data_IF_341652371172
#
_entry.id   IF_341652371172
#
_cell.length_a   1.000
_cell.length_b   1.000
_cell.length_c   1.000
_cell.angle_alpha   90.00
_cell.angle_beta   90.00
_cell.angle_gamma   90.00
#
_symmetry.space_group_name_H-M   'P 1'
#
loop_
_entity.id
_entity.type
_entity.pdbx_description
1 polymer ?
#
# COMPACT_ATOMS: atom_id res chain seq x y z
N UNK A 1 -19.74 -41.09 -9.24
CA UNK A 1 -19.37 -39.53 -8.55
C UNK A 1 -19.42 -38.50 -9.61
N UNK A 2 -20.09 -37.56 -9.07
CA UNK A 2 -20.39 -36.26 -9.95
C UNK A 2 -19.88 -35.23 -9.17
N UNK A 3 -18.93 -34.78 -9.57
CA UNK A 3 -17.90 -33.32 -9.02
C UNK A 3 -18.75 -32.90 -9.24
N UNK A 4 -19.45 -32.20 -8.33
CA UNK A 4 -19.99 -30.68 -7.51
C UNK A 4 -18.92 -29.97 -8.25
N UNK A 5 -19.57 -29.10 -9.54
CA UNK A 5 -19.10 -27.86 -10.29
C UNK A 5 -18.81 -26.88 -9.34
N UNK A 6 -17.46 -26.74 -9.06
CA UNK A 6 -17.40 -25.03 -7.93
C UNK A 6 -17.66 -24.54 -8.65
N UNK A 7 -19.04 -23.59 -7.92
CA UNK A 7 -19.43 -22.22 -8.23
C UNK A 7 -18.28 -20.92 -8.50
N UNK A 8 -18.49 -19.82 -9.39
CA UNK A 8 -17.65 -18.91 -9.61
C UNK A 8 -16.60 -17.81 -8.10
N UNK A 9 -18.29 -18.02 -7.01
CA UNK A 9 -17.55 -18.03 -6.24
C UNK A 9 -16.78 -18.35 -5.13
N UNK A 10 -16.61 -19.85 -5.01
CA UNK A 10 -15.79 -20.66 -4.80
C UNK A 10 -14.31 -20.68 -5.31
N UNK A 11 -14.28 -20.59 -6.65
CA UNK A 11 -12.74 -20.31 -7.28
C UNK A 11 -12.47 -19.30 -7.22
N UNK A 12 -13.32 -18.42 -6.86
CA UNK A 12 -12.22 -17.04 -6.66
C UNK A 12 -12.08 -17.06 -5.49
N UNK A 13 -12.82 -17.62 -4.36
CA UNK A 13 -12.23 -18.16 -2.89
C UNK A 13 -10.95 -18.53 -2.63
N UNK A 14 -11.36 -19.71 -3.31
CA UNK A 14 -9.98 -20.74 -2.96
C UNK A 14 -8.92 -20.55 -3.36
N UNK A 15 -8.88 -19.08 -4.79
CA UNK A 15 -7.34 -18.54 -5.61
C UNK A 15 -6.91 -17.34 -4.12
N UNK A 16 -7.61 -16.84 -3.48
CA UNK A 16 -7.78 -15.81 -2.71
C UNK A 16 -7.26 -16.51 -1.29
N UNK A 17 -7.47 -17.65 -0.91
CA UNK A 17 -7.23 -18.51 0.31
C UNK A 17 -5.40 -18.54 -0.28
N UNK A 18 -5.23 -19.80 -1.06
CA UNK A 18 -4.09 -20.02 -1.46
C UNK A 18 -2.78 -19.10 -1.80
N UNK A 19 -3.48 -17.32 -2.24
CA UNK A 19 -2.39 -16.56 -2.75
C UNK A 19 -2.57 -15.80 -1.10
N UNK A 20 -3.10 -15.49 0.16
CA UNK A 20 -2.66 -15.65 1.02
C UNK A 20 -1.65 -16.32 2.00
N UNK A 21 -2.11 -17.85 1.68
CA UNK A 21 -0.91 -19.05 2.85
C UNK A 21 -0.01 -18.40 1.46
N UNK A 22 -0.14 -18.58 0.36
CA UNK A 22 1.74 -18.16 -0.09
C UNK A 22 2.43 -16.82 0.47
N UNK A 23 1.70 -16.23 0.90
CA UNK A 23 2.66 -14.46 1.63
C UNK A 23 2.71 -15.15 3.25
N UNK A 24 1.64 -15.73 3.71
CA UNK A 24 2.28 -16.16 4.83
C UNK A 24 3.34 -16.99 5.25
N UNK A 25 3.58 -17.79 4.35
CA UNK A 25 4.51 -18.59 4.42
C UNK A 25 5.79 -18.49 3.94
N UNK A 26 5.42 -17.44 2.90
CA UNK A 26 7.25 -17.02 2.52
C UNK A 26 7.37 -16.30 3.54
N UNK A 27 6.51 -15.10 4.15
CA UNK A 27 7.10 -14.57 5.70
C UNK A 27 7.64 -15.53 6.44
N UNK A 28 7.15 -16.64 6.84
CA UNK A 28 7.32 -17.78 8.06
C UNK A 28 8.59 -18.14 7.65
N UNK A 29 9.41 -18.03 6.53
CA UNK A 29 10.17 -18.71 5.77
C UNK A 29 10.74 -20.28 5.55
N UNK A 30 9.24 -20.37 5.25
CA UNK A 30 8.70 -21.72 5.01
C UNK A 30 8.71 -22.30 3.45
N UNK A 31 8.95 -23.69 3.13
CA UNK A 31 8.90 -23.46 1.67
C UNK A 31 7.18 -23.25 0.89
N UNK A 32 7.94 -23.15 0.14
CA UNK A 32 6.60 -22.63 -1.03
C UNK A 32 6.26 -23.11 -2.17
N UNK A 33 7.37 -23.84 -2.66
CA UNK A 33 7.06 -24.11 -3.99
C UNK A 33 5.40 -25.13 -4.39
N UNK A 34 5.08 -25.98 -3.67
CA UNK A 34 3.87 -26.13 -3.83
C UNK A 34 2.54 -25.44 -4.11
N UNK A 35 2.72 -24.36 -2.70
CA UNK A 35 1.48 -23.23 -2.86
C UNK A 35 1.84 -22.72 -4.29
N UNK A 36 2.85 -22.35 -4.76
CA UNK A 36 3.17 -21.65 -6.03
C UNK A 36 2.39 -22.36 -7.28
N UNK A 37 2.63 -23.65 -6.74
CA UNK A 37 2.47 -24.90 -8.01
C UNK A 37 0.92 -24.84 -7.93
N UNK A 38 0.33 -24.85 -6.72
CA UNK A 38 -1.20 -25.23 -6.92
C UNK A 38 -1.75 -23.55 -7.13
N UNK A 39 -1.32 -22.32 -6.63
CA UNK A 39 -1.96 -20.94 -7.34
C UNK A 39 -1.70 -20.61 -8.66
N UNK A 40 -0.64 -21.18 -9.50
CA UNK A 40 -0.83 -21.85 -10.87
C UNK A 40 -1.33 -22.24 -11.26
N UNK A 41 -1.87 -23.63 -10.73
CA UNK A 41 -3.10 -24.52 -11.37
C UNK A 41 -4.64 -23.75 -11.34
N UNK A 42 -4.92 -22.78 -9.93
CA UNK A 42 -6.25 -22.01 -9.73
C UNK A 42 -6.12 -20.88 -10.72
N UNK A 43 -5.02 -20.42 -11.13
CA UNK A 43 -5.24 -19.16 -11.53
C UNK A 43 -5.83 -19.78 -13.26
N UNK A 44 -4.93 -21.11 -13.54
CA UNK A 44 -5.51 -21.59 -14.90
C UNK A 44 -6.77 -21.93 -15.21
N UNK A 45 -7.23 -22.63 -14.03
CA UNK A 45 -8.52 -23.37 -13.74
C UNK A 45 -9.62 -21.68 -13.84
N UNK A 46 -9.36 -20.86 -13.08
CA UNK A 46 -10.45 -19.56 -13.03
C UNK A 46 -9.99 -18.89 -14.76
N UNK A 47 -9.08 -18.78 -15.35
CA UNK A 47 -9.00 -18.26 -16.59
C UNK A 47 -9.68 -19.03 -17.45
N UNK A 48 -9.89 -20.33 -17.83
CA UNK A 48 -10.61 -21.16 -18.39
C UNK A 48 -11.57 -21.22 -18.41
N UNK A 49 -12.49 -20.73 -16.83
CA UNK A 49 -13.54 -20.22 -16.36
C UNK A 49 -13.99 -18.52 -16.77
N UNK A 50 -13.35 -18.07 -17.08
CA UNK A 50 -13.47 -16.45 -17.67
C UNK A 50 -13.78 -15.85 -16.04
N UNK A 51 -13.04 -16.36 -14.60
CA UNK A 51 -13.31 -15.46 -13.46
C UNK A 51 -12.13 -14.83 -13.15
N UNK A 52 -10.95 -14.99 -14.24
CA UNK A 52 -9.71 -13.87 -13.71
C UNK A 52 -10.25 -13.16 -14.89
N UNK A 53 -10.74 -12.26 -14.28
CA UNK A 53 -10.36 -10.61 -15.31
C UNK A 53 -9.51 -10.75 -16.33
N UNK A 54 -9.25 -10.68 -17.52
CA UNK A 54 -8.33 -10.50 -18.15
C UNK A 54 -7.79 -8.99 -17.90
N UNK A 55 -6.25 -8.90 -17.74
CA UNK A 55 -6.25 -7.45 -17.02
C UNK A 55 -6.19 -6.70 -18.36
N UNK A 56 -7.27 -5.61 -18.15
CA UNK A 56 -6.96 -4.39 -18.71
C UNK A 56 -8.55 -3.35 -18.13
N UNK A 57 -8.29 -2.38 -17.92
CA UNK A 57 -8.86 -1.23 -16.23
C UNK A 57 -10.39 -0.83 -17.10
N UNK A 58 -11.43 -1.14 -16.93
CA UNK A 58 -12.33 -0.22 -16.75
C UNK A 58 -13.50 -0.92 -15.55
N UNK A 59 -14.19 -0.03 -14.53
CA UNK A 59 -14.83 -1.22 -13.58
C UNK A 59 -16.29 -1.24 -14.05
N UNK A 60 -16.44 -2.63 -14.10
CA UNK A 60 -17.47 -3.50 -14.23
C UNK A 60 -18.01 -3.78 -13.48
N UNK A 61 -19.47 -2.56 -12.82
CA UNK A 61 -20.43 -2.89 -11.90
C UNK A 61 -21.28 -3.00 -13.05
N UNK A 62 -21.35 -4.54 -12.82
CA UNK A 62 -22.59 -5.17 -13.34
C UNK A 62 -24.07 -4.89 -12.35
N UNK A 63 -24.57 -4.15 -12.10
CA UNK A 63 -25.81 -3.81 -12.03
C UNK A 63 -26.26 -2.44 -11.52
N UNK A 64 -27.01 -2.26 -12.62
CA UNK A 64 -27.92 -0.41 -12.15
C UNK A 64 -28.76 -0.33 -13.73
N UNK A 65 -29.52 -0.61 -14.39
CA UNK A 65 -30.62 -0.51 -15.33
C UNK A 65 -31.41 0.24 -13.90
N UNK A 66 -30.99 1.81 -13.96
CA UNK A 66 -31.88 2.75 -13.09
C UNK A 66 -32.52 3.95 -13.71
N UNK A 67 -33.58 3.28 -14.45
CA UNK A 67 -34.85 4.26 -14.82
C UNK A 67 -35.82 4.69 -13.37
N UNK A 68 -35.57 6.28 -13.23
CA UNK A 68 -36.82 7.09 -12.77
C UNK A 68 -36.26 7.53 -11.52
N UNK A 69 -36.77 9.23 -11.89
CA UNK A 69 -36.84 10.30 -11.20
C UNK A 69 -37.60 9.97 -10.42
N UNK A 70 -37.58 10.38 -8.82
CA UNK A 70 -38.97 10.79 -7.92
C UNK A 70 -38.85 10.07 -6.65
N UNK A 71 -38.86 10.91 -6.02
CA UNK A 71 -39.48 11.51 -4.72
C UNK A 71 -39.75 10.37 -3.41
N UNK A 72 -39.35 10.67 -2.54
CA UNK A 72 -39.69 9.78 -1.14
C UNK A 72 -38.62 10.14 0.46
N UNK A 73 -39.52 10.81 0.70
CA UNK A 73 -39.34 11.33 2.03
C UNK A 73 -38.42 9.99 3.31
N UNK A 74 -37.65 10.74 4.26
CA UNK A 74 -37.08 9.86 4.93
C UNK A 74 -37.48 8.86 5.54
N UNK A 75 -36.64 7.54 6.07
CA UNK A 75 -36.43 6.60 6.96
C UNK A 75 -35.45 7.04 8.01
N UNK A 76 -36.07 7.39 9.12
CA UNK A 76 -34.68 7.29 10.34
C UNK A 76 -35.10 5.84 10.41
N UNK A 77 -33.94 4.77 9.99
CA UNK A 77 -33.43 3.38 10.17
C UNK A 77 -32.47 3.60 11.21
N UNK A 78 -32.61 3.46 12.58
CA UNK A 78 -31.74 3.43 13.32
C UNK A 78 -31.09 1.76 13.09
N UNK A 79 -30.53 1.28 11.95
CA UNK A 79 -30.16 0.23 12.02
C UNK A 79 -28.93 0.18 12.45
N UNK A 80 -28.90 -0.63 14.23
CA UNK A 80 -27.79 -1.36 14.68
C UNK A 80 -27.62 -2.80 14.18
N UNK A 81 -26.86 -2.06 12.65
CA UNK A 81 -26.35 -3.28 12.00
C UNK A 81 -24.83 -3.77 12.36
N UNK A 82 -25.14 -4.86 13.42
CA UNK A 82 -23.84 -5.60 13.77
C UNK A 82 -22.56 -5.65 12.48
N UNK A 83 -22.22 -4.48 11.83
CA UNK A 83 -21.42 -4.79 10.85
C UNK A 83 -20.04 -5.44 10.75
N UNK A 84 -20.00 -6.66 10.86
CA UNK A 84 -18.75 -7.31 10.31
C UNK A 84 -17.33 -6.21 10.74
N UNK A 85 -16.88 -6.20 11.41
CA UNK A 85 -14.94 -6.05 11.28
C UNK A 85 -14.69 -4.99 10.27
N UNK A 86 -16.01 -3.74 10.78
CA UNK A 86 -15.12 -2.93 10.34
C UNK A 86 -13.54 -2.90 10.04
N UNK A 87 -12.97 -3.06 9.21
CA UNK A 87 -11.61 -3.32 8.66
C UNK A 87 -10.80 -2.37 9.49
N UNK A 88 -10.35 -2.85 10.80
CA UNK A 88 -9.12 -2.80 11.34
C UNK A 88 -8.01 -2.59 10.82
N UNK A 89 -7.88 -1.40 9.49
CA UNK A 89 -6.91 -1.25 9.24
C UNK A 89 -5.58 -0.92 9.81
N UNK A 90 -4.14 -2.18 10.19
CA UNK A 90 -3.43 -1.36 10.84
C UNK A 90 -2.94 -0.29 10.27
N UNK A 91 -2.93 0.87 10.76
CA UNK A 91 -1.79 2.07 10.44
C UNK A 91 -0.45 1.63 10.97
N UNK A 92 0.47 1.30 9.06
CA UNK A 92 1.20 1.32 9.11
C UNK A 92 2.44 2.81 9.00
N UNK A 93 1.66 3.76 9.13
CA UNK A 93 2.24 5.18 9.07
C UNK A 93 3.06 5.29 10.05
N UNK A 94 3.57 6.35 10.23
CA UNK A 94 4.96 6.19 11.04
C UNK A 94 4.42 6.90 12.55
N UNK A 95 4.64 6.12 13.15
CA UNK A 95 4.36 7.04 14.48
C UNK A 95 5.38 7.81 15.32
N UNK A 96 6.60 7.68 14.59
CA UNK A 96 7.67 8.08 15.40
C UNK A 96 7.89 9.49 14.45
N UNK A 97 8.75 10.78 14.85
CA UNK A 97 9.11 12.06 14.94
C UNK A 97 10.29 12.27 15.03
N UNK A 98 10.74 12.58 13.94
CA UNK A 98 12.50 13.01 14.12
C UNK A 98 12.59 14.35 13.98
N UNK A 99 13.64 15.08 15.17
CA UNK A 99 13.94 16.49 15.52
C UNK A 99 14.98 16.90 15.19
N UNK A 100 14.98 17.64 14.90
CA UNK A 100 16.40 18.46 13.82
C UNK A 100 16.05 19.60 14.60
N UNK A 101 17.50 20.73 14.35
CA UNK A 101 17.92 22.28 14.75
C UNK A 101 17.19 22.36 16.08
N UNK A 102 17.75 21.74 17.27
CA UNK A 102 17.47 22.29 19.06
C UNK A 102 19.24 22.07 19.10
N UNK A 103 19.26 23.23 20.42
CA UNK A 103 20.67 23.04 21.04
C UNK A 103 20.33 21.87 22.06
N UNK A 104 21.54 21.53 22.79
CA UNK A 104 22.21 21.23 23.49
C UNK A 104 21.36 20.89 24.96
N UNK A 105 21.35 22.53 25.19
CA UNK A 105 20.63 23.04 26.42
C UNK A 105 19.00 22.21 26.60
N UNK A 106 18.08 22.50 25.31
CA UNK A 106 16.85 21.68 24.55
C UNK A 106 16.67 20.37 25.13
N UNK A 107 17.46 19.77 25.07
CA UNK A 107 17.47 18.15 25.35
C UNK A 107 16.63 17.91 26.51
N UNK A 108 16.63 18.54 27.45
CA UNK A 108 15.86 17.91 29.31
C UNK A 108 14.55 18.53 29.10
N UNK A 109 14.60 20.02 28.50
CA UNK A 109 13.16 20.48 28.04
C UNK A 109 12.25 19.56 27.02
N UNK A 110 12.76 19.26 25.96
CA UNK A 110 12.36 18.81 24.87
C UNK A 110 11.52 17.16 25.35
N UNK A 111 12.10 16.52 25.63
CA UNK A 111 11.07 15.72 26.44
C UNK A 111 9.50 15.94 27.21
N UNK A 112 9.93 16.47 27.78
CA UNK A 112 8.08 17.02 28.66
C UNK A 112 7.56 17.95 27.91
N UNK A 113 8.15 18.32 26.74
CA UNK A 113 7.37 19.15 26.12
C UNK A 113 6.62 18.41 25.32
N UNK A 114 7.50 17.24 24.24
CA UNK A 114 6.61 16.31 23.52
C UNK A 114 5.60 15.88 24.76
N UNK A 115 5.80 15.16 25.59
CA UNK A 115 4.94 14.56 26.27
C UNK A 115 3.89 15.40 26.51
N UNK A 116 3.18 16.67 26.17
CA UNK A 116 2.66 17.52 26.50
C UNK A 116 1.15 17.14 25.54
N UNK A 117 1.67 16.82 24.22
CA UNK A 117 0.96 16.11 23.26
C UNK A 117 0.81 15.23 23.00
N UNK A 118 1.42 14.33 23.52
CA UNK A 118 0.84 12.40 23.98
C UNK A 118 1.89 11.78 24.80
N UNK A 119 1.40 10.47 24.49
CA UNK A 119 2.54 9.64 25.60
C UNK A 119 3.51 8.82 24.48
N UNK A 120 4.32 8.97 25.34
CA UNK A 120 5.85 8.86 24.54
C UNK A 120 6.28 7.32 24.91
N UNK A 121 6.23 6.18 23.92
CA UNK A 121 7.01 5.41 23.96
C UNK A 121 8.46 4.98 23.90
N UNK A 122 9.10 5.48 22.91
CA UNK A 122 10.60 5.63 23.31
C UNK A 122 11.00 6.87 22.89
N UNK A 123 12.31 7.25 23.15
CA UNK A 123 12.91 8.81 23.03
C UNK A 123 14.40 7.93 22.54
N UNK A 124 14.79 8.58 21.80
CA UNK A 124 16.18 8.30 20.91
C UNK A 124 16.80 9.46 20.66
N UNK A 125 18.12 10.02 21.68
CA UNK A 125 18.64 11.42 21.45
C UNK A 125 20.19 10.59 20.82
N UNK A 126 20.21 11.71 19.82
CA UNK A 126 21.94 11.32 19.43
C UNK A 126 22.51 12.74 19.09
N UNK A 127 23.14 13.13 20.54
CA UNK A 127 23.98 14.10 21.15
C UNK A 127 25.11 14.45 20.16
N UNK A 128 25.40 13.76 18.95
CA UNK A 128 26.46 14.15 17.91
C UNK A 128 25.83 14.45 16.99
N UNK A 129 24.63 14.35 16.59
CA UNK A 129 24.42 15.04 15.66
C UNK A 129 22.84 16.10 15.82
N UNK A 130 22.78 16.39 16.87
CA UNK A 130 21.63 17.20 17.03
C UNK A 130 20.16 16.80 16.93
N UNK A 131 20.07 15.50 17.18
CA UNK A 131 19.10 14.44 16.30
C UNK A 131 18.42 13.51 17.39
N UNK A 132 16.85 13.74 17.28
CA UNK A 132 15.86 13.37 18.12
C UNK A 132 15.00 12.59 17.35
N UNK A 133 14.66 11.45 17.71
CA UNK A 133 13.77 10.60 17.39
C UNK A 133 12.51 10.25 18.64
N UNK A 134 11.34 10.59 18.49
CA UNK A 134 10.49 10.48 19.53
C UNK A 134 9.39 9.60 18.56
N UNK A 135 9.31 8.24 19.70
CA UNK A 135 8.01 7.45 19.02
C UNK A 135 6.80 7.57 19.71
N UNK A 136 5.72 7.69 20.01
CA UNK A 136 4.63 7.70 20.18
C UNK A 136 3.32 6.77 20.39
N UNK A 137 2.64 6.61 21.58
CA UNK A 137 1.86 5.51 21.92
C UNK A 137 0.87 5.39 20.95
N UNK A 138 0.01 6.43 20.00
CA UNK A 138 -1.18 6.42 19.58
C UNK A 138 -0.45 7.43 18.25
N UNK A 139 -0.79 7.07 16.81
CA UNK A 139 -0.88 7.70 15.65
C UNK A 139 -1.26 9.66 15.66
N UNK A 140 -2.42 9.51 16.65
CA UNK A 140 -3.05 10.40 17.17
C UNK A 140 -2.09 12.06 17.51
N UNK A 141 -1.78 11.07 18.56
CA UNK A 141 -0.73 11.93 19.47
C UNK A 141 0.41 11.90 18.76
N UNK A 142 1.33 11.61 17.38
CA UNK A 142 2.54 11.47 16.38
C UNK A 142 1.88 12.72 15.75
N UNK A 143 0.73 12.40 15.25
CA UNK A 143 0.39 14.04 14.57
C UNK A 143 -0.31 15.25 15.20
N UNK A 144 -0.65 15.42 16.03
CA UNK A 144 -0.57 16.38 16.81
C UNK A 144 0.67 17.12 17.15
N UNK A 145 1.53 16.06 18.07
CA UNK A 145 3.11 16.84 18.19
C UNK A 145 3.58 17.34 16.55
N UNK A 146 3.22 16.65 15.67
CA UNK A 146 4.17 17.03 14.48
C UNK A 146 3.80 18.59 13.86
N UNK A 147 2.04 19.05 14.03
CA UNK A 147 1.39 19.94 13.47
C UNK A 147 1.82 21.17 14.77
N UNK A 148 1.87 21.24 16.08
CA UNK A 148 2.27 22.04 16.91
C UNK A 148 3.86 22.00 18.11
N UNK A 149 4.11 20.36 17.69
CA UNK A 149 5.74 20.80 18.71
C UNK A 149 6.64 21.38 17.56
N UNK A 150 6.55 21.76 16.73
CA UNK A 150 7.88 22.85 16.01
C UNK A 150 7.83 23.82 16.39
N UNK A 151 7.14 24.50 17.55
CA UNK A 151 7.17 25.97 18.07
C UNK A 151 7.66 25.43 19.73
N UNK A 152 9.11 25.62 19.95
CA UNK A 152 9.43 25.25 21.29
C UNK A 152 10.07 26.26 22.01
N UNK A 153 9.59 27.12 22.87
CA UNK A 153 10.49 28.45 23.52
C UNK A 153 10.79 29.41 22.69
N UNK A 154 9.53 29.39 21.71
CA UNK A 154 9.88 30.58 20.49
C UNK A 154 10.94 30.30 19.24
N UNK A 155 11.97 28.97 19.40
CA UNK A 155 12.52 28.44 18.32
C UNK A 155 11.60 27.24 17.67
N UNK A 156 11.80 27.78 16.23
CA UNK A 156 11.00 26.90 15.19
C UNK A 156 12.14 25.45 15.14
N UNK A 157 11.81 24.37 15.72
CA UNK A 157 12.25 22.99 15.35
C UNK A 157 11.71 22.46 14.24
N UNK A 158 12.61 21.41 13.53
CA UNK A 158 12.28 21.03 12.26
C UNK A 158 11.88 19.24 12.49
N UNK A 159 11.14 19.22 12.21
CA UNK A 159 10.25 17.68 12.56
C UNK A 159 10.09 17.05 11.12
N UNK A 160 10.50 15.86 11.15
CA UNK A 160 9.84 15.01 10.00
C UNK A 160 9.55 13.75 10.43
N UNK A 161 9.14 13.52 9.86
CA UNK A 161 8.25 11.87 10.12
C UNK A 161 9.41 10.90 9.84
N UNK A 162 9.81 10.41 10.87
CA UNK A 162 11.08 9.04 10.71
C UNK A 162 10.06 7.93 10.39
N UNK A 163 10.90 7.65 8.67
CA UNK A 163 10.90 6.36 8.00
C UNK A 163 11.78 5.84 8.31
N UNK A 164 11.30 4.74 9.73
CA UNK A 164 12.28 3.72 9.90
C UNK A 164 13.07 2.84 8.65
N UNK A 165 14.56 3.22 8.51
CA UNK A 165 14.87 2.79 7.84
C UNK A 165 15.18 1.29 8.82
N UNK A 166 15.03 -0.20 7.74
CA UNK A 166 14.56 -1.01 9.09
C UNK A 166 16.06 -1.46 9.47
N UNK A 167 16.40 -0.73 10.90
CA UNK A 167 17.57 -1.51 11.46
C UNK A 167 17.33 -2.58 12.48
N UNK A 168 16.69 -3.68 11.12
CA UNK A 168 16.16 -5.01 11.43
C UNK A 168 17.63 -6.03 11.03
N UNK A 169 18.56 -6.23 11.94
CA UNK A 169 20.45 -6.76 11.50
C UNK A 169 20.96 -6.07 10.79
N UNK A 170 22.12 -6.04 11.45
CA UNK A 170 23.40 -5.60 10.95
C UNK A 170 24.03 -6.33 9.55
N UNK A 171 23.57 -6.25 8.74
CA UNK A 171 24.74 -7.14 7.52
C UNK A 171 24.76 -5.96 6.14
N UNK A 172 26.38 -5.68 6.22
CA UNK A 172 26.23 -4.97 5.24
C UNK A 172 25.75 -5.21 3.51
N UNK A 173 25.88 -4.55 2.68
CA UNK A 173 25.99 -4.83 1.45
C UNK A 173 25.76 -3.42 0.98
N UNK A 174 26.61 -2.44 1.12
CA UNK A 174 26.87 -1.51 0.33
C UNK A 174 27.75 -1.97 -1.08
N UNK A 175 26.86 -1.69 -2.21
CA UNK A 175 27.31 -1.34 -3.59
C UNK A 175 26.66 -0.88 -4.80
N UNK A 176 26.93 0.59 -4.36
CA UNK A 176 27.20 1.23 -6.14
C UNK A 176 26.33 0.49 -7.47
N UNK A 177 25.61 0.99 -8.10
CA UNK A 177 25.53 1.33 -9.32
C UNK A 177 26.36 1.87 -9.95
N UNK A 178 26.66 1.77 -11.43
CA UNK A 178 26.05 1.58 -12.61
C UNK A 178 26.78 0.54 -13.49
N UNK A 179 25.25 0.66 -14.14
CA UNK A 179 25.66 0.76 -16.13
C UNK A 179 26.16 -0.58 -16.51
N UNK A 180 25.25 -0.80 -18.02
CA UNK A 180 25.19 -0.96 -19.15
C UNK A 180 25.96 -3.00 -19.82
N UNK A 181 25.30 -3.00 -20.34
CA UNK A 181 25.31 -3.69 -21.99
C UNK A 181 25.13 -5.31 -22.15
N UNK A 182 24.75 -5.98 -22.97
CA UNK A 182 24.99 -6.80 -23.96
C UNK A 182 24.76 -8.45 -23.03
N UNK A 183 23.71 -8.90 -23.45
CA UNK A 183 23.64 -10.09 -24.22
C UNK A 183 22.51 -10.33 -25.22
N UNK A 184 22.85 -9.97 -26.74
CA UNK A 184 21.92 -10.49 -27.85
C UNK A 184 21.55 -11.85 -27.90
N UNK A 185 20.78 -12.59 -28.85
CA UNK A 185 21.01 -13.57 -29.63
C UNK A 185 20.66 -14.74 -29.15
N UNK A 186 19.67 -15.50 -29.53
CA UNK A 186 18.72 -15.75 -30.11
C UNK A 186 17.32 -16.98 -29.71
N UNK A 187 16.54 -16.70 -30.29
CA UNK A 187 15.97 -18.45 -31.12
C UNK A 187 14.34 -17.75 -31.68
N UNK A 188 13.90 -17.40 -32.51
CA UNK A 188 12.92 -18.03 -33.12
C UNK A 188 11.58 -17.65 -32.85
N UNK A 189 10.88 -17.25 -33.90
CA UNK A 189 9.24 -17.65 -34.26
C UNK A 189 8.01 -16.15 -32.79
N UNK A 190 7.87 -15.13 -33.89
CA UNK A 190 6.85 -15.32 -34.82
C UNK A 190 6.78 -14.01 -35.64
N UNK A 191 6.92 -13.61 -36.34
CA UNK A 191 7.13 -12.40 -37.16
C UNK A 191 6.18 -12.63 -38.39
N UNK A 192 4.92 -12.55 -37.97
CA UNK A 192 3.99 -12.14 -39.67
C UNK A 192 2.18 -11.86 -39.50
N UNK A 193 2.04 -11.42 -38.36
CA UNK A 193 1.07 -10.47 -38.25
C UNK A 193 1.00 -9.44 -37.89
N UNK A 194 0.96 -8.62 -38.77
CA UNK A 194 0.60 -7.27 -39.11
C UNK A 194 0.79 -5.98 -39.77
N UNK A 195 1.43 -5.86 -40.71
CA UNK A 195 2.09 -5.34 -41.81
C UNK A 195 0.81 -4.63 -42.42
N UNK A 196 0.34 -3.62 -42.41
CA UNK A 196 -0.59 -2.49 -43.72
C UNK A 196 -2.14 -3.39 -43.58
N UNK A 197 -2.87 -2.31 -42.93
CA UNK A 197 -4.26 -1.74 -43.71
C UNK A 197 -4.32 -0.28 -43.51
N UNK A 198 -3.41 0.18 -44.57
CA UNK A 198 -4.20 2.12 -44.81
C UNK A 198 -4.57 3.10 -43.74
N UNK A 199 -4.17 4.37 -43.95
CA UNK A 199 -5.10 5.64 -44.38
C UNK A 199 -5.47 6.37 -43.26
N UNK A 200 -5.08 7.46 -43.28
CA UNK A 200 -5.70 9.04 -42.75
C UNK A 200 -6.86 9.03 -41.58
N UNK A 201 -6.09 9.99 -40.27
CA UNK A 201 -6.54 11.20 -40.88
C UNK A 201 -5.87 12.00 -39.51
N UNK A 202 -5.74 12.90 -39.96
CA UNK A 202 -5.46 14.43 -39.35
C UNK A 202 -6.30 14.88 -38.75
N UNK A 203 -7.17 14.72 -37.53
CA UNK A 203 -7.34 16.03 -37.12
C UNK A 203 -7.27 15.79 -35.14
N UNK A 204 -6.73 17.04 -34.88
CA UNK A 204 -7.00 18.18 -33.67
C UNK A 204 -7.93 17.80 -32.56
N UNK A 205 -7.17 17.06 -31.72
CA UNK A 205 -8.33 17.46 -30.23
C UNK A 205 -7.13 17.77 -29.24
N UNK A 206 -7.01 19.06 -28.72
CA UNK A 206 -6.42 19.42 -27.72
C UNK A 206 -6.58 18.78 -26.48
N UNK A 207 -5.19 18.37 -25.68
CA UNK A 207 -5.10 18.23 -24.50
C UNK A 207 -5.98 18.76 -23.72
N UNK A 208 -7.41 18.22 -23.39
CA UNK A 208 -7.69 18.67 -22.37
C UNK A 208 -7.87 18.44 -21.17
N UNK A 209 -6.33 17.63 -20.33
CA UNK A 209 -6.01 17.36 -19.12
C UNK A 209 -6.06 18.98 -18.57
N UNK A 210 -5.84 20.04 -18.94
CA UNK A 210 -5.41 20.83 -17.94
C UNK A 210 -6.70 22.05 -18.08
N UNK A 211 -7.49 21.91 -17.21
CA UNK A 211 -8.10 22.15 -15.63
C UNK A 211 -9.27 21.95 -15.48
#
# INVERSE_FOLDING_TARGET
PVKSMKTRTQMQKELLDTELDLYKKMQAGEEVTELRRKYTELQLEAAKRGILSPGRGRGMHTRGRGASRGRGRGVRGRGRGRSLSVHAVVDHRPRALEISAFTENDREDLLPHFAQYGEIEDCQIDDSSLHAVITFKTRAEAEAAAIHGSRFKGQDLKLAWNKPVTNMSAVEIEETEPDEEEFQEESLVDDSLLQDDDEDDDDNESRSWRR
#
